data_IF_661143203727
#
_entry.id   IF_661143203727
#
_cell.length_a   1.000
_cell.length_b   1.000
_cell.length_c   1.000
_cell.angle_alpha   90.00
_cell.angle_beta   90.00
_cell.angle_gamma   90.00
#
_symmetry.space_group_name_H-M   'P 1'
#
loop_
_entity.id
_entity.type
_entity.pdbx_description
1 polymer ?
#
# COMPACT_ATOMS: atom_id res chain seq x y z
N UNK A 1 -2.46 27.87 -18.17
CA UNK A 1 -3.87 27.29 -17.45
C UNK A 1 -2.96 25.47 -16.88
N UNK A 2 -1.98 25.32 -18.02
CA UNK A 2 -1.07 23.55 -17.19
C UNK A 2 -0.08 23.52 -16.16
N UNK A 3 0.00 25.20 -15.55
CA UNK A 3 1.04 24.82 -14.85
C UNK A 3 0.22 24.61 -13.51
N UNK A 4 -0.70 25.55 -13.24
CA UNK A 4 -1.96 25.52 -11.71
C UNK A 4 -2.05 24.05 -11.22
N UNK A 5 -2.84 23.29 -12.76
CA UNK A 5 -3.17 21.71 -12.28
C UNK A 5 -1.83 21.14 -11.50
N UNK A 6 -0.95 21.19 -12.38
CA UNK A 6 0.41 20.45 -11.76
C UNK A 6 0.76 20.61 -10.05
N UNK A 7 0.28 21.64 -9.77
CA UNK A 7 0.69 21.88 -8.25
C UNK A 7 -0.63 21.29 -7.22
N UNK A 8 -1.45 21.29 -7.84
CA UNK A 8 -2.70 20.37 -6.85
C UNK A 8 -2.22 19.46 -6.75
N UNK A 9 -1.66 19.03 -7.58
CA UNK A 9 -1.04 17.15 -7.15
C UNK A 9 -0.64 16.92 -6.41
N UNK A 10 0.66 17.51 -6.14
CA UNK A 10 1.48 17.68 -5.30
C UNK A 10 1.25 18.27 -3.98
N UNK A 11 0.31 18.68 -3.82
CA UNK A 11 -0.53 19.09 -2.86
C UNK A 11 -1.21 18.31 -2.09
N UNK A 12 -2.02 17.59 -2.65
CA UNK A 12 -3.24 16.31 -2.44
C UNK A 12 -2.09 15.33 -1.75
N UNK A 13 -0.89 14.56 -2.37
CA UNK A 13 -0.05 13.67 -1.77
C UNK A 13 0.28 14.50 -0.57
N UNK A 14 0.98 15.81 -0.31
CA UNK A 14 1.40 16.19 0.88
C UNK A 14 -0.09 16.25 1.91
N UNK A 15 -1.06 16.49 1.44
CA UNK A 15 -1.97 16.83 2.49
C UNK A 15 -2.41 15.15 3.02
N UNK A 16 -2.08 14.54 2.19
CA UNK A 16 -2.62 12.85 2.32
C UNK A 16 -1.65 12.27 3.45
N UNK A 17 0.11 12.50 3.74
CA UNK A 17 0.83 12.50 4.59
C UNK A 17 0.80 12.98 5.77
N UNK A 18 0.19 14.36 5.40
CA UNK A 18 -0.11 15.23 7.06
C UNK A 18 -1.04 14.47 7.74
N UNK A 19 -2.04 14.42 6.79
CA UNK A 19 -3.60 13.77 7.81
C UNK A 19 -2.63 12.03 8.14
N UNK A 20 -2.21 11.36 7.92
CA UNK A 20 -1.38 10.30 8.32
C UNK A 20 -0.74 10.00 9.68
N UNK A 21 0.29 11.45 9.32
CA UNK A 21 1.22 11.89 10.38
C UNK A 21 0.35 12.37 11.71
N UNK A 22 -0.73 13.30 11.62
CA UNK A 22 -1.45 13.66 12.75
C UNK A 22 -2.13 13.51 13.33
N UNK A 23 -2.78 11.98 12.24
CA UNK A 23 -4.06 10.72 12.59
C UNK A 23 -3.53 10.00 13.75
N UNK A 24 -2.08 9.92 13.82
CA UNK A 24 -1.28 9.12 15.05
C UNK A 24 -1.89 9.31 16.36
N UNK A 25 -2.04 10.32 16.48
CA UNK A 25 -1.89 11.28 17.66
C UNK A 25 -3.15 10.76 18.24
N UNK A 26 -4.68 11.21 17.60
CA UNK A 26 -5.89 10.33 18.32
C UNK A 26 -5.80 9.32 18.38
N UNK A 27 -5.12 8.21 17.69
CA UNK A 27 -4.95 6.65 17.19
C UNK A 27 -4.47 6.41 18.26
N UNK A 28 -3.16 7.04 19.29
CA UNK A 28 -2.27 6.85 20.44
C UNK A 28 -3.13 6.92 21.39
N UNK A 29 -3.63 8.49 21.57
CA UNK A 29 -4.68 8.56 22.48
C UNK A 29 -5.61 7.46 22.53
N UNK A 30 -6.42 7.29 21.85
CA UNK A 30 -7.15 6.20 22.06
C UNK A 30 -7.34 4.38 22.53
N UNK A 31 -6.08 4.20 21.77
CA UNK A 31 -5.35 2.83 21.98
C UNK A 31 -3.95 2.26 22.90
N UNK A 32 -3.66 3.67 23.38
CA UNK A 32 -2.37 3.61 24.41
C UNK A 32 -1.65 3.13 23.43
N UNK A 33 -0.08 3.21 24.79
CA UNK A 33 1.21 2.47 24.26
C UNK A 33 1.08 1.48 23.86
N UNK A 34 0.05 0.12 24.44
CA UNK A 34 0.10 -1.02 24.47
C UNK A 34 -0.96 -1.51 23.40
N UNK A 35 -1.93 -0.80 22.68
CA UNK A 35 -2.76 -0.84 21.60
C UNK A 35 -1.26 -0.47 20.06
N UNK A 36 -0.79 0.60 20.28
CA UNK A 36 0.01 1.33 19.42
C UNK A 36 1.29 -0.01 19.25
N UNK A 37 1.50 -0.95 20.49
CA UNK A 37 2.83 -1.53 20.56
C UNK A 37 1.95 -2.65 19.09
N UNK A 38 0.88 -3.35 19.65
CA UNK A 38 0.23 -4.41 18.55
C UNK A 38 -0.24 -3.97 17.16
N UNK A 39 -0.57 -3.13 17.18
CA UNK A 39 -0.91 -2.37 15.87
C UNK A 39 0.32 -2.14 14.79
N UNK A 40 1.45 -1.54 15.92
CA UNK A 40 2.88 -1.74 14.85
C UNK A 40 2.90 -2.80 13.84
N UNK A 41 3.02 -3.80 14.93
CA UNK A 41 3.35 -5.21 14.13
C UNK A 41 2.17 -5.43 12.84
N UNK A 42 0.95 -4.87 13.28
CA UNK A 42 -0.20 -5.78 11.99
C UNK A 42 0.05 -4.04 10.72
N UNK A 43 0.21 -3.35 11.17
CA UNK A 43 0.58 -2.50 10.02
C UNK A 43 2.02 -2.76 9.14
N UNK A 44 2.88 -2.80 10.24
CA UNK A 44 4.04 -3.12 9.15
C UNK A 44 4.07 -4.09 8.38
N UNK A 45 3.68 -5.53 8.92
CA UNK A 45 3.05 -6.59 8.32
C UNK A 45 2.60 -6.30 6.89
N UNK A 46 1.51 -5.80 6.98
CA UNK A 46 0.32 -5.48 5.97
C UNK A 46 1.43 -4.28 5.40
N UNK A 47 2.39 -3.56 5.42
CA UNK A 47 3.27 -2.84 4.89
C UNK A 47 3.87 -3.86 3.70
N UNK A 48 4.70 -4.73 4.44
CA UNK A 48 5.36 -5.38 3.48
C UNK A 48 4.89 -5.87 2.86
N UNK A 49 4.03 -7.23 3.07
CA UNK A 49 2.96 -7.56 1.96
C UNK A 49 2.12 -6.98 0.99
N UNK A 50 1.16 -6.52 1.52
CA UNK A 50 0.66 -5.34 0.97
C UNK A 50 1.04 -4.37 0.04
N UNK A 51 1.46 -3.79 1.27
CA UNK A 51 2.05 -2.43 0.25
C UNK A 51 3.12 -3.29 -1.33
N UNK A 52 4.11 -3.94 -0.83
CA UNK A 52 5.06 -4.83 -1.84
C UNK A 52 4.15 -5.43 -2.71
N UNK A 53 2.83 -6.23 -2.94
CA UNK A 53 2.13 -6.63 -3.98
C UNK A 53 1.07 -4.96 -4.50
N UNK A 54 0.87 -4.10 -4.26
CA UNK A 54 0.56 -2.90 -4.73
C UNK A 54 1.32 -1.67 -5.22
N UNK A 55 2.35 -1.75 -4.62
CA UNK A 55 3.59 -0.88 -5.82
C UNK A 55 4.17 -2.04 -6.80
N UNK A 56 4.22 -3.09 -6.81
CA UNK A 56 4.45 -4.06 -7.98
C UNK A 56 3.37 -3.77 -8.88
N UNK A 57 2.48 -4.24 -8.83
CA UNK A 57 1.09 -4.28 -9.42
C UNK A 57 1.05 -2.75 -10.40
N UNK A 58 1.08 -1.85 -9.32
CA UNK A 58 0.60 -0.64 -10.11
C UNK A 58 1.88 -0.25 -10.92
N UNK A 59 2.90 0.04 -10.40
CA UNK A 59 4.10 0.62 -11.95
C UNK A 59 4.29 -0.29 -12.44
N UNK A 60 4.19 -1.81 -12.59
CA UNK A 60 4.30 -2.84 -13.63
C UNK A 60 3.70 -2.53 -14.63
N UNK A 61 1.83 -2.48 -14.33
CA UNK A 61 1.18 -2.84 -15.10
C UNK A 61 1.31 -1.40 -15.44
N UNK A 62 1.33 -0.42 -15.33
CA UNK A 62 1.06 1.27 -15.70
C UNK A 62 2.22 1.19 -16.66
N UNK A 63 3.44 0.33 -16.41
CA UNK A 63 4.71 0.24 -17.54
C UNK A 63 4.01 -0.19 -18.62
N UNK A 64 3.63 -1.35 -18.39
CA UNK A 64 2.92 -2.38 -19.90
C UNK A 64 2.17 -1.92 -20.39
N UNK A 65 1.04 -1.74 -19.29
CA UNK A 65 -0.13 -0.24 -20.46
C UNK A 65 0.52 0.30 -21.27
N UNK A 66 1.17 1.60 -20.75
CA UNK A 66 1.93 2.58 -21.32
C UNK A 66 2.78 2.35 -22.86
N UNK A 67 3.27 1.15 -22.73
CA UNK A 67 3.86 0.44 -23.70
C UNK A 67 3.05 0.04 -24.98
N UNK A 68 1.67 -0.15 -24.32
CA UNK A 68 0.67 -0.29 -25.11
C UNK A 68 -0.29 0.19 -25.91
N UNK A 69 -0.30 1.20 -25.16
CA UNK A 69 -0.99 2.40 -25.40
C UNK A 69 -0.65 3.30 -26.71
N UNK A 70 1.05 3.15 -26.11
CA UNK A 70 2.05 4.12 -27.57
C UNK A 70 1.63 3.43 -28.90
N UNK A 71 1.05 2.04 -29.07
CA UNK A 71 1.54 1.40 -29.88
C UNK A 71 -0.45 0.83 -30.80
N UNK A 72 -0.97 1.69 -30.03
CA UNK A 72 -2.29 1.69 -30.40
C UNK A 72 -3.08 0.42 -30.14
N UNK A 73 -2.60 -0.85 -29.03
CA UNK A 73 -2.89 -1.70 -29.01
C UNK A 73 -4.07 -1.83 -27.95
N UNK A 74 -5.23 -1.61 -28.09
CA UNK A 74 -5.76 -1.15 -26.83
C UNK A 74 -6.86 -2.80 -26.47
N UNK A 75 -7.16 -3.32 -27.37
CA UNK A 75 -7.07 -5.02 -27.07
C UNK A 75 -6.40 -5.89 -26.45
N UNK A 76 -5.15 -5.64 -26.70
CA UNK A 76 -4.40 -6.09 -25.79
C UNK A 76 -4.16 -5.11 -24.49
N UNK A 77 -4.55 -3.93 -24.32
CA UNK A 77 -4.30 -3.89 -22.84
C UNK A 77 -5.23 -4.17 -22.05
N UNK A 78 -7.15 -4.31 -22.55
CA UNK A 78 -7.93 -4.90 -21.87
C UNK A 78 -7.60 -6.34 -21.50
N UNK A 79 -6.87 -7.29 -22.19
CA UNK A 79 -6.51 -8.50 -22.13
C UNK A 79 -5.69 -8.91 -20.99
N UNK A 80 -4.38 -7.71 -20.81
CA UNK A 80 -2.94 -7.73 -19.93
C UNK A 80 -4.37 -7.31 -18.52
N UNK A 81 -4.91 -5.83 -18.53
CA UNK A 81 -5.97 -5.89 -17.17
C UNK A 81 -6.42 -6.71 -16.81
N UNK A 82 -7.65 -7.44 -17.24
CA UNK A 82 -7.62 -8.36 -16.43
C UNK A 82 -7.47 -9.57 -16.40
N UNK A 83 -6.15 -10.18 -16.71
CA UNK A 83 -5.37 -11.05 -15.90
C UNK A 83 -4.62 -10.74 -15.50
N UNK A 84 -4.06 -9.38 -15.04
CA UNK A 84 -3.12 -8.94 -13.81
C UNK A 84 -4.36 -8.45 -12.80
N UNK A 85 -5.68 -8.26 -12.79
CA UNK A 85 -6.62 -8.54 -11.92
C UNK A 85 -7.04 -10.00 -11.00
N UNK A 86 -7.52 -10.94 -12.39
CA UNK A 86 -6.91 -12.11 -11.71
C UNK A 86 -5.95 -12.37 -10.86
N UNK A 87 -4.92 -12.12 -11.68
CA UNK A 87 -3.43 -12.70 -10.88
C UNK A 87 -3.45 -11.72 -10.00
N UNK A 88 -3.57 -10.48 -9.51
CA UNK A 88 -3.34 -9.99 -8.16
C UNK A 88 -4.25 -10.76 -7.35
N UNK A 89 -5.27 -10.97 -7.37
CA UNK A 89 -6.53 -11.31 -6.56
C UNK A 89 -6.01 -13.19 -6.43
N UNK A 90 -5.28 -13.63 -6.88
CA UNK A 90 -5.15 -15.09 -6.61
C UNK A 90 -3.61 -14.80 -5.08
N UNK A 91 -2.83 -13.92 -5.90
CA UNK A 91 -1.52 -14.02 -4.98
C UNK A 91 -1.73 -12.76 -3.88
N UNK A 92 -2.77 -11.91 -3.89
CA UNK A 92 -3.41 -11.12 -2.76
C UNK A 92 -3.87 -12.66 -1.65
N UNK A 93 -4.73 -13.33 -2.09
CA UNK A 93 -5.71 -14.39 -1.58
C UNK A 93 -4.56 -15.54 -1.36
N UNK A 94 -3.43 -16.03 -1.57
CA UNK A 94 -2.64 -16.94 -1.53
C UNK A 94 -1.47 -16.35 -0.38
N UNK A 95 -1.16 -15.20 -0.63
CA UNK A 95 -0.31 -14.68 0.33
C UNK A 95 -1.17 -14.39 1.84
N UNK A 96 -2.26 -14.16 1.94
CA UNK A 96 -3.09 -13.40 3.02
C UNK A 96 -3.66 -15.17 3.85
N UNK A 97 -3.71 -16.22 2.84
CA UNK A 97 -3.71 -17.31 3.70
C UNK A 97 -2.64 -18.30 4.48
N UNK A 98 -1.19 -17.83 3.28
CA UNK A 98 0.24 -18.26 3.95
C UNK A 98 0.15 -17.36 5.59
N UNK A 99 0.08 -16.35 5.44
CA UNK A 99 0.31 -15.69 6.49
C UNK A 99 -0.49 -15.82 7.25
N UNK A 100 -1.71 -16.07 7.29
CA UNK A 100 -2.87 -15.95 8.42
C UNK A 100 -2.68 -17.90 9.25
N UNK A 101 -2.21 -18.53 8.09
CA UNK A 101 -1.26 -20.17 8.79
C UNK A 101 -0.40 -19.59 9.39
N UNK A 102 0.84 -18.76 8.92
CA UNK A 102 2.28 -19.11 9.89
C UNK A 102 1.64 -17.72 11.40
N UNK A 103 0.95 -16.69 10.64
CA UNK A 103 0.64 -15.58 11.87
C UNK A 103 1.02 -16.30 13.38
N UNK A 104 0.13 -17.09 13.50
CA UNK A 104 -0.37 -17.70 15.12
C UNK A 104 1.20 -18.42 15.67
N UNK A 105 1.87 -18.77 14.89
CA UNK A 105 3.27 -19.74 15.33
C UNK A 105 4.21 -18.50 15.51
N UNK A 106 4.15 -17.19 14.37
CA UNK A 106 5.70 -16.47 15.08
C UNK A 106 5.00 -15.77 16.12
N UNK A 107 3.75 -15.44 15.93
CA UNK A 107 3.86 -13.86 17.20
C UNK A 107 3.82 -14.79 18.61
N UNK A 108 2.71 -15.91 18.88
CA UNK A 108 2.67 -16.75 19.96
C UNK A 108 4.38 -17.75 20.29
N UNK A 109 4.85 -18.02 19.81
CA UNK A 109 5.71 -19.04 19.82
C UNK A 109 7.39 -18.40 19.54
N UNK A 110 7.65 -17.53 18.50
CA UNK A 110 8.72 -16.74 18.16
C UNK A 110 9.08 -15.27 19.39
N UNK A 111 7.40 -14.40 18.84
CA UNK A 111 7.75 -13.40 19.56
C UNK A 111 7.15 -13.25 20.92
N UNK A 112 6.48 -14.25 21.14
CA UNK A 112 6.06 -14.27 22.22
C UNK A 112 4.70 -13.07 22.94
N UNK A 113 3.79 -12.82 21.67
CA UNK A 113 3.13 -11.12 21.50
C UNK A 113 1.86 -12.35 21.82
N UNK A 114 1.30 -13.13 22.23
CA UNK A 114 -0.46 -14.21 21.86
C UNK A 114 -1.23 -12.84 21.67
N UNK A 115 -1.40 -11.88 22.47
CA UNK A 115 -2.58 -10.67 22.18
C UNK A 115 -2.25 -9.53 20.98
N UNK A 116 -1.08 -10.10 20.30
CA UNK A 116 -1.07 -9.45 18.75
C UNK A 116 -1.83 -10.16 17.65
N UNK A 117 -2.03 -11.67 17.80
CA UNK A 117 -2.30 -12.26 16.66
C UNK A 117 -3.78 -12.02 16.06
N UNK A 118 -4.92 -11.79 16.80
CA UNK A 118 -6.19 -11.00 16.39
C UNK A 118 -6.04 -9.95 15.15
N UNK A 119 -4.97 -8.75 16.11
CA UNK A 119 -4.79 -7.44 15.23
C UNK A 119 -3.91 -7.59 14.32
N UNK A 120 -3.10 -8.26 14.17
CA UNK A 120 -2.80 -9.13 12.76
C UNK A 120 -3.53 -9.56 11.60
N UNK A 121 -4.35 -10.76 12.08
CA UNK A 121 -4.88 -11.44 11.25
C UNK A 121 -6.04 -10.58 10.46
N UNK A 122 -6.71 -9.71 11.61
CA UNK A 122 -7.50 -8.68 10.70
C UNK A 122 -6.73 -8.09 9.62
N UNK A 123 -5.67 -7.57 10.07
CA UNK A 123 -4.87 -5.94 8.81
C UNK A 123 -4.67 -7.09 7.78
N UNK A 124 -4.41 -8.30 8.25
CA UNK A 124 -4.08 -9.42 6.48
C UNK A 124 -5.47 -9.41 5.75
N UNK A 125 -6.17 -9.15 6.45
CA UNK A 125 -7.55 -9.66 5.32
C UNK A 125 -7.49 -8.12 3.82
N UNK A 126 -6.94 -7.18 4.71
CA UNK A 126 -6.93 -6.00 3.54
C UNK A 126 -6.04 -6.41 2.67
N UNK A 127 -5.27 -7.44 2.19
CA UNK A 127 -4.32 -7.10 1.48
C UNK A 127 -4.54 -8.03 -0.35
N UNK A 128 -5.80 -8.49 -0.59
CA UNK A 128 -6.39 -8.40 -1.42
C UNK A 128 -6.55 -7.64 -2.72
N UNK A 129 -7.79 -6.44 -1.29
CA UNK A 129 -8.33 -5.32 -1.65
C UNK A 129 -7.18 -4.64 -2.43
N UNK A 130 -6.21 -4.30 -1.71
CA UNK A 130 -5.04 -3.24 -1.96
C UNK A 130 -4.15 -3.90 -2.65
N UNK A 131 -4.34 -4.90 -3.23
CA UNK A 131 -3.70 -5.54 -4.58
C UNK A 131 -4.38 -5.49 -5.72
N UNK A 132 -5.72 -5.61 -5.73
CA UNK A 132 -6.50 -5.26 -6.68
C UNK A 132 -6.70 -3.77 -6.85
N UNK A 133 -6.32 -2.56 -6.26
CA UNK A 133 -6.34 -1.24 -5.88
C UNK A 133 -4.83 -1.01 -6.77
N UNK A 134 -4.18 -1.40 -6.59
CA UNK A 134 -2.85 -1.73 -6.89
C UNK A 134 -2.89 -1.60 -9.09
N UNK A 135 -3.87 -2.53 -8.89
CA UNK A 135 -3.65 -2.81 -10.92
C UNK A 135 -4.60 -1.64 -11.22
N UNK A 136 -5.69 -1.56 -10.13
CA UNK A 136 -6.14 -0.28 -10.76
C UNK A 136 -5.85 1.07 -10.93
N UNK A 137 -5.21 1.56 -10.34
CA UNK A 137 -3.99 2.35 -10.38
C UNK A 137 -3.09 2.68 -11.16
N UNK A 138 -2.77 1.29 -11.81
CA UNK A 138 -1.77 1.44 -12.43
C UNK A 138 -2.42 0.80 -13.83
N UNK A 139 -3.44 0.45 -14.20
CA UNK A 139 -4.36 0.84 -14.96
C UNK A 139 -4.52 2.32 -15.93
N UNK A 140 -4.71 2.91 -14.69
CA UNK A 140 -5.51 5.10 -14.77
C UNK A 140 -3.90 5.75 -15.24
N UNK A 141 -2.62 5.20 -14.45
CA UNK A 141 -1.49 5.80 -14.49
C UNK A 141 -0.85 5.48 -15.83
N UNK A 142 -0.90 4.22 -16.45
CA UNK A 142 -0.61 3.72 -17.95
C UNK A 142 -1.16 4.52 -19.03
N UNK A 143 -2.16 4.93 -18.67
CA UNK A 143 -3.13 5.79 -20.09
C UNK A 143 -2.82 7.97 -19.43
N UNK A 144 -1.78 7.84 -18.42
CA UNK A 144 -1.89 8.97 -18.27
C UNK A 144 -2.34 9.58 -17.17
N UNK A 145 -3.45 9.20 -16.76
CA UNK A 145 -4.43 9.25 -15.85
C UNK A 145 -3.74 9.33 -14.52
N UNK A 146 -3.46 10.21 -13.64
CA UNK A 146 -2.52 10.39 -12.38
C UNK A 146 -3.49 10.37 -10.99
N UNK A 147 -4.97 11.59 -11.28
CA UNK A 147 -5.62 12.29 -10.47
C UNK A 147 -6.50 10.38 -9.63
N UNK A 148 -6.99 9.82 -10.01
CA UNK A 148 -7.62 8.89 -9.58
C UNK A 148 -6.72 7.97 -8.78
N UNK A 149 -5.91 8.12 -9.02
CA UNK A 149 -4.77 7.03 -8.14
C UNK A 149 -4.82 7.81 -6.87
N UNK A 150 -4.25 9.28 -7.22
CA UNK A 150 -4.16 9.97 -5.92
C UNK A 150 -5.44 10.48 -5.21
N UNK A 151 -6.55 10.11 -5.65
CA UNK A 151 -8.16 10.28 -5.01
C UNK A 151 -8.15 9.05 -4.43
N UNK A 152 -8.06 7.84 -4.57
CA UNK A 152 -7.89 6.69 -3.93
C UNK A 152 -6.96 6.37 -2.90
N UNK A 153 -5.58 7.14 -3.13
CA UNK A 153 -5.05 7.06 -1.72
C UNK A 153 -5.19 8.31 -0.53
N UNK A 154 -6.03 8.98 -0.66
CA UNK A 154 -6.54 10.27 -0.33
C UNK A 154 -7.74 9.54 0.55
N UNK A 155 -8.65 8.90 -0.26
CA UNK A 155 -9.85 8.20 0.83
C UNK A 155 -8.85 6.87 1.31
N UNK A 156 -8.34 6.45 1.22
CA UNK A 156 -7.77 5.44 1.75
C UNK A 156 -7.12 6.00 3.23
N UNK A 157 -6.59 7.10 3.25
CA UNK A 157 -6.21 7.82 4.21
C UNK A 157 -7.38 7.83 5.46
N UNK A 158 -8.35 8.51 4.24
CA UNK A 158 -9.52 9.35 5.66
C UNK A 158 -9.73 8.32 5.76
N UNK A 159 -10.19 7.22 5.42
CA UNK A 159 -11.51 6.26 5.39
C UNK A 159 -10.12 5.71 6.59
N UNK A 160 -8.81 4.94 6.65
CA UNK A 160 -8.15 4.36 7.75
C UNK A 160 -8.70 5.48 9.32
N UNK A 161 -8.39 6.40 9.14
CA UNK A 161 -8.77 6.89 10.42
C UNK A 161 -9.93 7.36 11.05
N UNK A 162 -11.02 7.82 9.78
CA UNK A 162 -11.98 7.70 10.33
C UNK A 162 -12.91 6.34 10.92
N UNK A 163 -12.63 5.10 10.36
CA UNK A 163 -13.34 4.21 10.13
C UNK A 163 -12.30 3.51 11.31
N UNK A 164 -11.13 3.53 11.03
CA UNK A 164 -9.86 2.87 12.61
C UNK A 164 -10.45 3.73 13.88
N UNK A 165 -10.75 4.55 13.90
CA UNK A 165 -10.92 5.40 15.26
C UNK A 165 -12.53 5.18 15.54
N UNK A 166 -13.56 4.98 14.78
CA UNK A 166 -14.63 4.79 15.21
C UNK A 166 -14.76 3.35 15.17
N UNK A 167 -14.07 2.00 14.86
CA UNK A 167 -14.22 1.03 14.89
C UNK A 167 -13.33 0.56 16.28
N UNK A 168 -12.31 1.52 16.62
CA UNK A 168 -11.60 1.35 17.92
C UNK A 168 -12.33 1.38 19.22
N UNK A 169 -13.00 2.84 19.13
CA UNK A 169 -13.83 3.00 20.32
C UNK A 169 -14.49 1.88 20.36
N UNK A 170 -15.65 1.42 19.31
CA UNK A 170 -16.70 0.01 20.07
C UNK A 170 -15.88 -1.45 20.52
N UNK A 171 -14.78 -1.69 19.54
CA UNK A 171 -13.81 -2.65 19.82
C UNK A 171 -13.30 -2.67 21.48
N UNK A 172 -13.38 -1.27 21.95
CA UNK A 172 -12.87 -0.76 22.98
C UNK A 172 -13.45 -0.71 24.04
N UNK A 173 -15.13 -0.52 24.07
CA UNK A 173 -16.30 -0.76 24.83
C UNK A 173 -16.33 -2.44 24.93
N UNK A 174 -16.48 -3.21 24.11
CA UNK A 174 -16.34 -4.86 24.10
C UNK A 174 -15.12 -5.26 25.00
N UNK A 175 -13.76 -4.34 24.50
CA UNK A 175 -12.23 -4.84 25.24
C UNK A 175 -12.60 -4.56 27.25
N UNK A 176 -12.88 -3.50 27.41
CA UNK A 176 -13.54 -3.28 28.56
C UNK A 176 -14.35 -4.34 29.22
N UNK A 177 -15.21 -4.90 28.96
CA UNK A 177 -15.90 -5.50 29.37
C UNK A 177 -15.35 -7.24 29.80
N UNK A 178 -14.10 -7.45 28.66
CA UNK A 178 -13.38 -8.49 29.01
C UNK A 178 -12.24 -8.45 29.76
N UNK A 179 -11.67 -6.93 30.12
CA UNK A 179 -10.57 -6.57 31.01
C UNK A 179 -11.20 -6.62 32.56
N UNK A 180 -12.34 -6.75 32.23
CA UNK A 180 -13.19 -6.57 33.97
C UNK A 180 -13.86 -7.80 34.28
N UNK A 181 -13.81 -8.82 33.76
CA UNK A 181 -14.07 -10.37 33.70
C UNK A 181 -13.04 -11.15 34.06
N UNK A 182 -11.60 -10.53 33.28
CA UNK A 182 -10.04 -11.08 33.29
C UNK A 182 -9.26 -10.80 34.32
N UNK A 183 -9.75 -9.46 34.86
CA UNK A 183 -8.79 -8.47 35.95
C UNK A 183 -7.56 -7.97 35.35
N UNK A 184 -7.65 -8.07 33.94
CA UNK A 184 -6.68 -7.63 33.41
C UNK A 184 -6.80 -6.48 32.20
N UNK A 185 -6.24 -5.02 32.93
CA UNK A 185 -7.10 -3.64 31.68
C UNK A 185 -6.55 -3.59 30.49
N UNK A 186 -5.08 -4.84 30.06
CA UNK A 186 -4.69 -4.69 28.76
C UNK A 186 -5.80 -5.09 27.90
N UNK A 187 -6.45 -5.38 28.19
CA UNK A 187 -7.57 -6.46 27.18
C UNK A 187 -8.22 -5.36 26.27
N UNK A 188 -8.37 -4.04 26.98
CA UNK A 188 -8.94 -2.91 26.35
C UNK A 188 -8.33 -2.53 25.46
N UNK A 189 -7.12 -2.16 25.65
CA UNK A 189 -6.19 -1.49 24.43
C UNK A 189 -6.08 -2.76 23.00
N UNK A 190 -5.86 -3.68 23.67
CA UNK A 190 -5.71 -5.03 22.57
C UNK A 190 -6.69 -4.78 21.89
N UNK A 191 -7.99 -4.58 21.75
CA UNK A 191 -9.47 -4.65 21.26
C UNK A 191 -9.57 -3.46 20.53
N UNK A 192 -9.08 -1.61 21.21
CA UNK A 192 -9.05 -0.93 20.39
C UNK A 192 -7.95 -1.33 19.58
N UNK A 193 -6.77 -1.76 19.31
CA UNK A 193 -5.59 -2.43 18.24
C UNK A 193 -6.37 -2.80 17.04
N UNK A 194 -6.92 -3.95 17.69
CA UNK A 194 -8.09 -4.85 16.64
C UNK A 194 -8.80 -3.71 15.85
N UNK A 195 -9.54 -2.80 16.31
CA UNK A 195 -10.67 -1.55 15.90
C UNK A 195 -10.14 -0.95 14.67
N UNK A 196 -8.54 -0.06 14.96
CA UNK A 196 -7.63 0.46 14.42
C UNK A 196 -7.30 -0.41 13.10
N UNK A 197 -6.86 -1.61 13.24
CA UNK A 197 -6.71 -2.79 11.91
C UNK A 197 -7.74 -3.13 11.13
N UNK A 198 -9.31 -2.99 11.37
CA UNK A 198 -10.29 -3.01 10.57
C UNK A 198 -10.00 -1.30 9.77
N UNK A 199 -9.87 -0.62 10.29
CA UNK A 199 -9.69 0.70 9.64
C UNK A 199 -9.19 0.41 8.42
N UNK A 200 -7.83 -0.52 8.77
CA UNK A 200 -6.85 -0.88 7.45
C UNK A 200 -7.92 -1.70 6.35
N UNK A 201 -8.40 -2.33 6.78
CA UNK A 201 -9.03 -3.10 5.94
C UNK A 201 -10.36 -2.30 4.99
N UNK A 202 -10.91 -1.85 5.70
CA UNK A 202 -11.87 -0.76 5.41
C UNK A 202 -11.59 0.46 4.38
N UNK A 203 -10.22 0.84 4.39
CA UNK A 203 -9.44 1.34 3.66
C UNK A 203 -9.32 0.97 2.36
N UNK A 204 -8.54 0.12 2.54
CA UNK A 204 -8.26 -0.57 1.41
C UNK A 204 -9.60 -0.83 0.32
N UNK A 205 -10.91 -1.79 1.36
CA UNK A 205 -11.87 -2.05 0.60
C UNK A 205 -12.70 -1.01 -0.39
N UNK A 206 -12.95 0.90 0.48
CA UNK A 206 -13.17 1.56 -0.29
C UNK A 206 -12.29 2.41 -1.08
N UNK A 207 -11.25 2.41 -0.81
CA UNK A 207 -10.23 2.68 -2.23
C UNK A 207 -10.42 1.78 -3.16
N UNK A 208 -10.34 0.57 -3.03
CA UNK A 208 -10.56 -0.05 -4.30
C UNK A 208 -12.06 -0.41 -4.81
N UNK A 209 -13.65 0.38 -4.47
CA UNK A 209 -14.63 0.16 -4.54
C UNK A 209 -14.76 2.04 -5.41
N UNK A 210 -13.83 3.01 -4.99
CA UNK A 210 -13.90 3.97 -5.61
C UNK A 210 -13.10 3.68 -7.43
N UNK A 211 -12.18 3.19 -6.93
CA UNK A 211 -11.28 2.96 -7.84
C UNK A 211 -12.18 1.85 -9.51
N UNK A 212 -12.94 1.30 -8.73
CA UNK A 212 -14.03 0.05 -9.29
C UNK A 212 -15.02 1.10 -10.39
N UNK A 213 -15.45 2.42 -9.37
CA UNK A 213 -16.56 2.93 -9.60
C UNK A 213 -16.23 3.71 -11.21
N UNK A 214 -14.32 4.45 -10.77
CA UNK A 214 -14.05 5.35 -11.89
C UNK A 214 -14.00 4.42 -13.03
N UNK A 215 -13.46 3.29 -13.25
CA UNK A 215 -13.42 2.34 -14.11
C UNK A 215 -14.81 2.21 -15.24
N UNK A 216 -15.46 1.50 -14.47
CA UNK A 216 -16.74 1.07 -15.05
C UNK A 216 -17.11 2.75 -15.73
N UNK A 217 -16.89 3.53 -15.03
CA UNK A 217 -17.19 5.27 -16.11
C UNK A 217 -16.29 6.07 -16.85
N UNK A 218 -15.06 5.31 -16.80
CA UNK A 218 -14.22 5.75 -17.99
C UNK A 218 -14.11 5.10 -18.27
N UNK A 219 -14.27 3.81 -18.46
CA UNK A 219 -13.97 2.51 -19.36
C UNK A 219 -14.62 2.85 -21.22
N UNK A 220 -15.78 3.03 -21.16
CA UNK A 220 -16.36 2.95 -22.52
C UNK A 220 -16.15 4.26 -23.32
N UNK A 221 -15.11 5.21 -22.92
CA UNK A 221 -14.46 6.45 -23.35
C UNK A 221 -13.00 6.21 -23.70
N UNK A 222 -12.42 5.30 -22.51
CA UNK A 222 -10.93 4.76 -23.15
C UNK A 222 -10.91 3.30 -24.20
N UNK A 223 -12.20 2.95 -24.29
CA UNK A 223 -11.79 1.33 -24.87
C UNK A 223 -12.56 2.41 -26.57
N UNK A 224 -12.92 3.30 -26.91
CA UNK A 224 -13.73 3.48 -28.17
C UNK A 224 -12.90 3.83 -28.84
N UNK A 225 -11.43 3.94 -28.74
CA UNK A 225 -10.48 3.94 -29.49
C UNK A 225 -9.49 2.91 -30.16
N UNK A 226 -10.84 1.66 -29.07
CA UNK A 226 -10.13 0.42 -30.34
C UNK A 226 -11.33 -0.35 -30.65
N UNK A 227 -11.98 0.16 -31.78
CA UNK A 227 -12.53 0.47 -32.61
C UNK A 227 -12.09 0.79 -34.36
N UNK A 228 -10.45 1.22 -33.87
CA UNK A 228 -10.22 1.68 -35.08
C UNK A 228 -8.55 0.86 -35.03
N UNK A 229 -9.15 -0.23 -34.18
CA UNK A 229 -7.78 -0.93 -34.51
C UNK A 229 -7.61 -2.43 -35.54
N UNK A 230 -6.24 -2.39 -36.66
CA UNK A 230 -6.08 -3.04 -37.37
C UNK A 230 -5.80 -4.32 -36.82
N UNK A 231 -6.52 -5.50 -37.40
CA UNK A 231 -6.18 -6.47 -36.44
C UNK A 231 -4.91 -6.84 -37.39
N UNK A 232 -3.64 -6.59 -37.01
CA UNK A 232 -2.41 -6.92 -36.81
C UNK A 232 -1.78 -8.25 -35.97
N UNK A 233 -2.75 -8.74 -34.97
CA UNK A 233 -2.30 -9.44 -34.22
C UNK A 233 -3.16 -11.40 -34.79
N UNK A 234 -2.47 -11.38 -35.36
CA UNK A 234 -3.07 -12.97 -36.14
C UNK A 234 -2.42 -13.72 -35.21
N UNK A 235 -1.60 -13.67 -34.34
CA UNK A 235 -0.62 -14.23 -33.60
C UNK A 235 -0.80 -13.75 -31.99
N UNK A 236 -1.83 -14.08 -31.42
CA UNK A 236 -2.31 -13.61 -30.11
C UNK A 236 -1.17 -14.18 -29.07
N UNK A 237 -0.74 -12.91 -28.46
CA UNK A 237 0.30 -13.42 -27.19
C UNK A 237 -0.18 -14.64 -26.34
N UNK A 238 0.07 -15.73 -26.04
CA UNK A 238 0.08 -16.52 -25.02
C UNK A 238 -0.55 -16.40 -23.64
N UNK A 239 -1.18 -16.43 -23.41
CA UNK A 239 -1.67 -16.10 -21.56
C UNK A 239 -0.61 -16.04 -20.60
N UNK A 240 0.29 -17.23 -21.10
CA UNK A 240 1.46 -17.39 -20.18
C UNK A 240 2.58 -16.94 -20.59
N UNK A 241 2.38 -16.10 -21.59
CA UNK A 241 3.90 -14.82 -21.73
C UNK A 241 2.91 -13.71 -21.03
N UNK A 242 1.99 -13.16 -21.22
CA UNK A 242 1.75 -11.95 -20.45
C UNK A 242 1.83 -12.27 -18.79
N UNK A 243 1.15 -13.42 -18.56
CA UNK A 243 1.30 -13.61 -16.97
C UNK A 243 3.16 -13.45 -16.16
N UNK A 244 3.80 -13.80 -17.33
CA UNK A 244 5.17 -13.46 -17.18
C UNK A 244 6.02 -12.03 -17.45
N UNK A 245 5.33 -11.43 -18.50
CA UNK A 245 5.84 -10.24 -18.70
C UNK A 245 5.37 -9.45 -17.90
N UNK A 246 3.89 -9.65 -16.75
CA UNK A 246 3.22 -8.97 -15.60
C UNK A 246 4.32 -8.99 -14.35
N UNK A 247 4.45 -10.57 -14.30
CA UNK A 247 5.42 -10.75 -13.13
C UNK A 247 6.92 -10.37 -13.24
N UNK A 248 7.45 -10.16 -14.50
CA UNK A 248 8.80 -9.66 -14.60
C UNK A 248 8.93 -8.07 -14.45
N UNK A 249 8.22 -7.32 -14.99
CA UNK A 249 7.84 -6.19 -15.25
C UNK A 249 7.83 -5.71 -13.07
N UNK A 250 6.36 -6.36 -13.03
CA UNK A 250 5.85 -5.68 -11.07
C UNK A 250 7.29 -6.76 -10.52
N UNK A 251 7.72 -7.46 -10.79
CA UNK A 251 9.18 -7.91 -10.07
C UNK A 251 10.44 -7.02 -9.66
N UNK A 252 10.80 -6.08 -10.71
CA UNK A 252 11.47 -5.67 -10.51
C UNK A 252 11.12 -4.38 -9.99
N UNK A 253 10.04 -3.71 -9.64
CA UNK A 253 9.22 -2.37 -8.54
C UNK A 253 9.26 -2.98 -7.35
N UNK A 254 8.74 -4.37 -7.18
CA UNK A 254 8.45 -5.31 -6.23
C UNK A 254 10.04 -5.31 -5.03
N UNK A 255 10.84 -5.58 -6.08
CA UNK A 255 12.50 -5.74 -5.36
C UNK A 255 12.63 -4.41 -4.86
N UNK A 256 12.67 -3.41 -5.37
CA UNK A 256 12.96 -1.60 -4.83
C UNK A 256 11.89 -1.51 -3.45
N UNK A 257 11.05 -1.91 -3.80
CA UNK A 257 10.06 -1.83 -2.88
C UNK A 257 10.10 -2.69 -1.16
N UNK A 258 10.17 -4.10 -1.50
CA UNK A 258 10.53 -4.72 -0.35
C UNK A 258 11.96 -4.58 0.30
N UNK A 259 13.27 -3.76 -0.28
CA UNK A 259 14.27 -3.37 0.25
C UNK A 259 13.36 -2.04 1.43
N UNK A 260 12.67 -1.40 0.69
CA UNK A 260 12.69 -0.11 1.77
C UNK A 260 11.38 -0.94 3.07
N UNK A 261 10.14 -1.67 2.49
CA UNK A 261 9.59 -2.27 3.63
C UNK A 261 10.08 -3.04 4.61
N UNK A 262 11.00 -3.96 3.88
CA UNK A 262 12.40 -4.79 5.16
C UNK A 262 12.83 -4.41 6.24
N UNK A 263 12.75 -2.81 5.67
CA UNK A 263 13.76 -2.29 6.47
C UNK A 263 12.93 -1.68 7.74
N UNK A 264 11.94 -0.90 7.11
CA UNK A 264 10.78 -0.44 8.05
C UNK A 264 10.35 -2.00 9.04
N UNK A 265 9.69 -3.02 8.60
CA UNK A 265 9.63 -4.10 8.95
C UNK A 265 10.85 -4.94 10.64
N UNK A 266 11.85 -4.99 9.82
CA UNK A 266 13.09 -5.77 10.15
C UNK A 266 13.43 -4.81 11.92
N UNK A 267 12.70 -3.57 11.62
CA UNK A 267 12.80 -3.03 12.77
C UNK A 267 12.24 -2.93 13.97
N UNK A 268 10.90 -2.97 13.52
CA UNK A 268 10.51 -3.91 14.35
C UNK A 268 9.97 -5.29 15.08
N UNK A 269 10.44 -5.91 13.89
CA UNK A 269 10.66 -7.54 14.54
C UNK A 269 11.76 -7.61 14.95
N UNK A 270 13.14 -7.07 14.48
CA UNK A 270 14.40 -7.04 15.80
C UNK A 270 14.03 -6.72 16.98
N UNK A 271 13.39 -5.74 16.85
CA UNK A 271 13.31 -5.52 18.54
C UNK A 271 12.18 -6.43 19.32
N UNK A 272 11.37 -6.55 18.76
CA UNK A 272 10.57 -8.02 19.50
C UNK A 272 10.90 -8.94 19.86
N UNK A 273 11.89 -9.33 18.79
CA UNK A 273 12.94 -10.46 18.69
C UNK A 273 13.45 -10.63 19.71
N UNK A 274 14.12 -9.52 20.46
CA UNK A 274 15.08 -8.98 21.40
C UNK A 274 14.16 -8.93 22.65
N UNK A 275 13.45 -8.57 22.81
CA UNK A 275 12.50 -8.30 24.00
C UNK A 275 11.43 -9.39 24.31
N UNK A 276 11.55 -10.75 23.86
CA UNK A 276 10.44 -11.34 23.99
C UNK A 276 9.89 -11.53 25.09
N UNK A 277 7.82 -11.34 25.14
CA UNK A 277 7.39 -11.54 26.35
C UNK A 277 7.52 -10.37 27.10
N UNK A 278 8.37 -9.39 27.21
CA UNK A 278 8.60 -8.36 27.89
C UNK A 278 7.40 -7.20 27.94
N UNK A 279 5.94 -6.99 28.13
CA UNK A 279 5.01 -6.26 28.32
C UNK A 279 5.31 -4.78 28.33
N UNK A 280 6.65 -4.42 29.34
CA UNK A 280 6.92 -2.71 29.59
C UNK A 280 7.83 -2.27 27.95
N UNK A 281 8.61 -3.23 27.63
CA UNK A 281 9.47 -3.17 26.40
C UNK A 281 8.49 -2.81 25.21
N UNK A 282 7.53 -3.61 25.54
CA UNK A 282 6.66 -3.72 23.63
C UNK A 282 5.66 -2.10 24.60
N UNK A 283 4.90 -1.62 25.07
CA UNK A 283 4.73 -0.46 25.61
C UNK A 283 5.59 0.65 25.16
N UNK A 284 6.86 0.55 25.33
CA UNK A 284 8.04 1.87 25.65
C UNK A 284 8.22 1.79 24.12
N UNK A 285 8.30 0.43 23.71
CA UNK A 285 8.37 0.64 21.31
C UNK A 285 7.11 1.40 21.06
N UNK A 286 5.71 0.96 21.67
CA UNK A 286 4.37 1.30 21.21
C UNK A 286 4.32 3.03 21.53
N UNK A 287 4.86 3.45 22.31
CA UNK A 287 5.37 5.07 22.27
C UNK A 287 6.66 5.91 21.41
N UNK A 288 7.73 4.80 21.03
CA UNK A 288 8.60 5.28 20.01
C UNK A 288 7.44 5.06 18.58
N UNK A 289 6.83 4.15 18.48
CA UNK A 289 6.52 4.04 17.44
C UNK A 289 5.22 4.71 16.65
N UNK A 290 4.60 5.38 18.42
CA UNK A 290 3.62 6.48 17.47
C UNK A 290 4.67 7.82 17.53
N UNK A 291 5.60 8.08 17.87
CA UNK A 291 5.82 9.26 17.69
C UNK A 291 7.03 9.12 17.05
N UNK A 292 8.43 8.93 17.36
CA UNK A 292 9.47 9.04 16.57
C UNK A 292 9.74 8.54 15.17
N UNK A 293 8.78 7.01 15.34
CA UNK A 293 8.93 6.21 14.28
C UNK A 293 7.94 7.14 12.65
N UNK A 294 7.04 7.70 13.44
CA UNK A 294 6.37 8.49 12.69
C UNK A 294 6.82 9.97 11.94
N UNK A 295 7.45 10.47 12.87
CA UNK A 295 8.59 11.78 12.48
C UNK A 295 9.74 11.43 11.17
N UNK A 296 10.17 10.34 11.60
CA UNK A 296 11.10 9.72 10.79
C UNK A 296 11.35 9.30 9.51
N UNK A 297 9.68 8.32 9.57
CA UNK A 297 8.66 8.25 8.08
C UNK A 297 8.64 9.22 6.96
N UNK A 298 8.13 10.22 8.22
CA UNK A 298 7.77 11.47 7.49
C UNK A 298 9.24 12.28 7.12
N UNK A 299 10.44 12.53 7.79
CA UNK A 299 11.65 13.13 6.82
C UNK A 299 12.51 12.16 5.93
N UNK A 300 11.90 10.82 6.14
CA UNK A 300 12.00 9.87 4.73
C UNK A 300 11.14 10.40 3.62
N UNK A 301 9.97 10.55 3.74
CA UNK A 301 9.03 10.94 2.16
C UNK A 301 9.52 11.96 2.13
N UNK A 302 9.49 13.04 3.29
CA UNK A 302 10.18 14.64 2.22
C UNK A 302 11.38 14.77 1.52
N UNK A 303 12.34 13.64 2.10
CA UNK A 303 13.44 13.63 1.10
C UNK A 303 13.25 12.95 -0.22
N UNK A 304 12.63 11.85 -0.26
CA UNK A 304 12.38 10.89 -1.18
C UNK A 304 11.30 12.02 -2.60
N UNK A 305 10.17 12.62 -1.75
CA UNK A 305 9.66 13.88 -2.83
C UNK A 305 10.60 14.98 -3.71
N UNK A 306 11.84 15.44 -2.81
CA UNK A 306 12.53 16.27 -3.47
C UNK A 306 13.45 15.17 -4.36
N UNK A 307 13.82 14.06 -4.20
CA UNK A 307 14.75 13.14 -5.32
C UNK A 307 13.26 12.67 -6.38
N UNK A 308 12.33 12.71 -5.51
CA UNK A 308 11.37 11.86 -6.78
C UNK A 308 11.26 13.04 -7.96
N UNK A 309 11.36 14.54 -7.91
CA UNK A 309 10.88 15.39 -8.80
C UNK A 309 11.80 15.53 -9.76
N UNK A 310 13.61 14.69 -9.35
CA UNK A 310 14.33 14.70 -9.89
C UNK A 310 14.62 13.72 -10.62
N UNK A 311 14.32 12.53 -10.20
CA UNK A 311 14.48 11.34 -10.88
C UNK A 311 13.62 11.28 -12.15
N UNK A 312 12.25 12.00 -11.64
CA UNK A 312 11.23 12.03 -12.87
C UNK A 312 11.71 12.59 -14.30
N UNK A 313 12.81 13.92 -14.00
CA UNK A 313 13.32 14.66 -14.78
C UNK A 313 14.13 13.70 -15.61
N UNK A 314 15.23 12.67 -15.01
CA UNK A 314 15.68 11.58 -16.13
C UNK A 314 14.89 11.07 -16.65
N UNK A 315 13.92 10.75 -16.07
CA UNK A 315 12.53 9.53 -16.45
C UNK A 315 12.25 10.12 -18.36
N UNK A 316 12.15 11.80 -17.88
CA UNK A 316 11.63 12.10 -19.29
C UNK A 316 12.68 12.53 -19.88
N UNK A 317 13.83 12.77 -20.60
CA UNK A 317 14.83 12.37 -20.98
C UNK A 317 15.07 11.18 -21.61
N UNK A 318 14.93 9.74 -20.61
CA UNK A 318 15.15 8.76 -21.19
C UNK A 318 14.04 8.08 -22.17
N UNK A 319 13.09 8.23 -21.79
CA UNK A 319 11.79 8.67 -22.80
C UNK A 319 11.29 9.20 -23.94
N UNK A 320 12.15 10.09 -24.19
CA UNK A 320 12.83 10.61 -25.66
C UNK A 320 13.98 10.01 -26.45
N UNK A 321 14.72 9.53 -25.47
CA UNK A 321 16.22 8.77 -26.40
C UNK A 321 17.35 9.60 -26.12
N UNK A 322 17.37 10.53 -25.55
CA UNK A 322 18.40 11.78 -25.22
C UNK A 322 18.93 11.43 -24.17
N UNK A 323 19.80 10.08 -24.02
CA UNK A 323 20.41 9.31 -22.81
C UNK A 323 21.84 10.19 -22.79
N UNK A 324 21.83 11.20 -23.78
CA UNK A 324 23.20 12.11 -22.78
C UNK A 324 22.73 13.17 -21.77
N UNK A 325 21.63 13.85 -22.59
CA UNK A 325 20.71 14.77 -20.84
C UNK A 325 20.92 13.71 -19.82
N UNK A 326 20.07 12.58 -20.17
CA UNK A 326 19.81 11.48 -18.76
C UNK A 326 20.74 11.09 -18.11
N UNK A 327 22.07 10.97 -18.42
CA UNK A 327 23.01 10.46 -18.04
C UNK A 327 23.44 11.91 -17.05
N UNK A 328 23.80 13.03 -17.94
CA UNK A 328 24.08 14.14 -17.07
C UNK A 328 23.13 14.41 -16.08
N UNK A 329 21.78 14.75 -16.28
CA UNK A 329 20.80 14.91 -14.97
C UNK A 329 20.97 13.63 -13.68
N UNK A 330 21.51 12.51 -14.39
CA UNK A 330 21.80 11.31 -13.16
C UNK A 330 23.00 11.50 -12.49
N UNK A 331 24.02 12.49 -13.09
CA UNK A 331 25.53 12.34 -12.60
C UNK A 331 25.38 13.73 -11.23
N UNK A 332 24.39 15.12 -12.07
CA UNK A 332 24.09 16.21 -11.37
C UNK A 332 23.00 14.77 -9.64
N UNK A 333 22.54 14.36 -9.79
CA UNK A 333 22.16 13.56 -8.60
C UNK A 333 22.70 12.67 -7.39
N UNK A 334 24.36 12.51 -7.97
CA UNK A 334 24.56 11.49 -7.41
C UNK A 334 25.85 12.45 -6.80
N UNK A 335 26.30 13.94 -7.18
CA UNK A 335 27.04 14.47 -6.40
C UNK A 335 26.02 15.76 -5.50
#
# INVERSE_FOLDING_TARGET
MAIVKKNNFVLFVFISYIIILLGRIPVYHMIGKDGMAYFSLAQEIFLLVGGVLFYSMKEGIASLIRYRVRREQFKGVRRLFLQSLFLALILGMILTVLLEAGCQYVLQNVLQLPLAVMTVRIALLGIPFLALAGVLQGYFQGFHMRAPGVHADFIFTAVFLGAGLISAEGFMLYGQKVSDLLHNGRFQYVYGAIGVSTGLVAASLLSLLYLLILYFVFRRSLEKDGSREREYLKNGESSFSRIRLILGSGGFHALFYLTFALSSFGSVFIFFLLHKGDSASASAFGMYYAGCNALLKAMILIILMVFYSSVRRVGYYQEREEFRMAREKLGMLLH
#
